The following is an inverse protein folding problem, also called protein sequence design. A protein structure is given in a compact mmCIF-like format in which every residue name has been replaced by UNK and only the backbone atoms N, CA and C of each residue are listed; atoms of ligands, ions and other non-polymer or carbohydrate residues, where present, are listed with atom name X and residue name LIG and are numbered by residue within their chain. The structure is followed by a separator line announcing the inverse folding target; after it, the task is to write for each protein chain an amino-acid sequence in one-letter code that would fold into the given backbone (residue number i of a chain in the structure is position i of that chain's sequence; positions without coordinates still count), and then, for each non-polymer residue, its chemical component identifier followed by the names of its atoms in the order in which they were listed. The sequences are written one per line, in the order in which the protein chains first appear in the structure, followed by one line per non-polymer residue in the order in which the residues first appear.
data_IF_567856418799
#
_entry.id   IF_567856418799
#
_cell.length_a   1.000
_cell.length_b   1.000
_cell.length_c   1.000
_cell.angle_alpha   90.00
_cell.angle_beta   90.00
_cell.angle_gamma   90.00
#
_symmetry.space_group_name_H-M   'P 1'
#
loop_
_entity.id
_entity.type
_entity.pdbx_description
1 polymer ?
#
# COMPACT_ATOMS: atom_id res chain seq x y z
N UNK A 1 8.94 -23.78 21.62
CA UNK A 1 9.96 -23.55 20.28
C UNK A 1 9.20 -23.63 19.19
N UNK A 2 8.03 -23.97 18.31
CA UNK A 2 7.53 -24.14 16.83
C UNK A 2 6.32 -22.10 17.44
N UNK A 3 6.31 -22.40 18.83
CA UNK A 3 5.83 -21.49 19.16
C UNK A 3 6.33 -20.06 18.74
N UNK A 4 7.63 -19.59 18.55
CA UNK A 4 8.41 -18.65 18.32
C UNK A 4 8.73 -18.71 17.14
N UNK A 5 8.52 -19.68 16.56
CA UNK A 5 8.64 -19.44 15.02
C UNK A 5 7.13 -18.97 14.56
N UNK A 6 5.92 -19.05 14.82
CA UNK A 6 4.91 -18.65 14.53
C UNK A 6 4.96 -17.09 14.77
N UNK A 7 5.49 -17.06 15.73
CA UNK A 7 5.22 -15.79 16.00
C UNK A 7 5.98 -14.55 15.10
N UNK A 8 7.08 -15.26 14.78
CA UNK A 8 7.83 -14.72 13.86
C UNK A 8 7.04 -14.14 12.17
N UNK A 9 6.97 -15.50 11.92
CA UNK A 9 5.68 -15.16 10.77
C UNK A 9 4.78 -14.24 11.11
N UNK A 10 4.26 -14.08 12.03
CA UNK A 10 3.06 -12.93 12.52
C UNK A 10 3.60 -11.81 12.34
N UNK A 11 4.76 -11.63 11.97
CA UNK A 11 5.58 -10.19 12.45
C UNK A 11 5.72 -9.85 11.16
N UNK A 12 5.17 -10.55 10.02
CA UNK A 12 5.86 -9.94 8.53
C UNK A 12 4.52 -9.88 7.81
N UNK A 13 4.31 -8.87 7.81
CA UNK A 13 3.10 -8.81 6.65
C UNK A 13 3.06 -9.40 5.40
N UNK A 14 2.27 -10.15 4.86
CA UNK A 14 2.68 -10.62 3.27
C UNK A 14 2.07 -9.42 2.21
N UNK A 15 2.87 -9.16 1.32
CA UNK A 15 2.73 -7.96 0.41
C UNK A 15 1.02 -8.90 -0.18
N UNK A 16 0.22 -7.68 -0.67
CA UNK A 16 -0.78 -7.98 -1.55
C UNK A 16 -0.53 -8.18 -3.02
N UNK A 17 0.54 -6.84 -3.33
CA UNK A 17 0.77 -7.31 -4.67
C UNK A 17 2.43 -7.38 -5.24
N UNK A 18 2.63 -7.52 -6.48
CA UNK A 18 3.28 -8.05 -6.71
C UNK A 18 4.40 -7.16 -7.55
N UNK A 19 5.21 -7.56 -7.97
CA UNK A 19 6.16 -6.53 -9.52
C UNK A 19 5.20 -6.85 -10.39
N UNK A 20 4.46 -6.18 -11.38
CA UNK A 20 4.10 -6.13 -12.40
C UNK A 20 3.00 -5.96 -12.59
N UNK A 21 1.93 -6.21 -10.98
CA UNK A 21 0.90 -5.79 -10.85
C UNK A 21 0.03 -4.28 -11.27
N UNK A 22 -0.59 -4.10 -12.23
CA UNK A 22 -1.47 -2.71 -12.44
C UNK A 22 -2.27 -2.32 -11.25
N UNK A 23 -1.74 -1.26 -11.00
CA UNK A 23 -2.73 -0.63 -9.51
C UNK A 23 -3.10 0.68 -9.67
N UNK A 24 -4.34 1.02 -8.66
CA UNK A 24 -4.89 2.18 -8.62
C UNK A 24 -3.61 2.64 -7.44
N UNK A 25 -3.69 3.89 -6.81
CA UNK A 25 -2.83 4.56 -5.94
C UNK A 25 -3.22 5.78 -5.82
N UNK A 26 -3.21 6.16 -4.43
CA UNK A 26 -3.11 7.52 -4.51
C UNK A 26 -1.64 8.33 -3.67
N UNK A 27 -1.31 8.76 -4.21
CA UNK A 27 -0.03 10.01 -4.07
C UNK A 27 -0.44 10.64 -2.98
N UNK A 28 -0.38 10.63 -1.86
CA UNK A 28 -0.20 11.48 -0.50
C UNK A 28 0.56 12.47 -0.63
N UNK A 29 1.36 12.79 -1.16
CA UNK A 29 2.29 14.44 -1.29
C UNK A 29 1.06 15.14 -2.39
N UNK A 30 1.22 14.61 -3.79
CA UNK A 30 0.09 15.62 -4.46
C UNK A 30 -1.20 15.44 -4.40
N UNK A 31 -1.78 14.68 -3.36
CA UNK A 31 -3.35 14.75 -3.15
C UNK A 31 -4.39 14.08 -4.56
N UNK A 32 -3.47 13.31 -5.42
CA UNK A 32 -3.90 12.88 -6.73
C UNK A 32 -4.03 11.19 -6.39
N UNK A 33 -5.06 10.54 -7.54
CA UNK A 33 -4.73 9.56 -7.47
C UNK A 33 -4.30 9.27 -9.08
N UNK A 34 -3.59 8.17 -8.83
CA UNK A 34 -2.89 7.58 -10.49
C UNK A 34 -3.15 6.39 -10.66
N UNK A 35 -2.59 5.42 -12.15
CA UNK A 35 -1.99 4.07 -12.11
C UNK A 35 -0.73 3.96 -13.04
N UNK A 36 -0.42 2.68 -12.32
CA UNK A 36 0.88 2.39 -12.61
C UNK A 36 1.18 1.03 -11.80
N UNK A 37 2.27 0.51 -12.27
CA UNK A 37 2.75 -1.19 -12.75
C UNK A 37 3.69 -0.84 -11.25
N UNK A 38 3.22 -1.78 -10.31
CA UNK A 38 4.70 -2.12 -9.48
C UNK A 38 6.34 -2.58 -10.16
N UNK A 39 7.30 -1.66 -9.67
CA UNK A 39 7.99 -2.20 -9.83
C UNK A 39 9.00 -2.60 -9.06
N UNK A 40 8.99 -2.56 -7.77
CA UNK A 40 9.45 -2.82 -6.22
C UNK A 40 8.56 -3.27 -5.28
N UNK A 41 8.59 -4.19 -4.22
CA UNK A 41 8.07 -4.08 -2.90
C UNK A 41 9.04 -3.91 -1.65
N UNK A 42 8.66 -3.26 -1.17
CA UNK A 42 9.48 -3.32 0.15
C UNK A 42 8.79 -3.85 1.53
N UNK A 43 9.43 -4.78 1.85
CA UNK A 43 8.58 -5.46 3.07
C UNK A 43 9.96 -5.22 4.00
N UNK A 44 9.31 -4.60 5.72
CA UNK A 44 10.25 -4.86 6.77
C UNK A 44 9.27 -4.84 7.77
N UNK A 45 10.07 -5.54 8.85
CA UNK A 45 9.35 -5.47 10.03
C UNK A 45 10.15 -4.68 11.15
N UNK A 46 9.66 -4.46 12.30
CA UNK A 46 10.77 -4.05 13.52
C UNK A 46 9.94 -4.53 14.54
N UNK A 47 10.42 -4.29 15.88
CA UNK A 47 9.78 -4.83 17.09
C UNK A 47 8.35 -4.87 17.09
N UNK A 48 7.70 -3.98 16.63
CA UNK A 48 6.00 -4.18 17.11
C UNK A 48 5.50 -4.02 15.95
N UNK A 49 5.81 -4.14 14.74
CA UNK A 49 4.92 -3.62 13.38
C UNK A 49 5.37 -4.19 12.01
N UNK A 50 4.69 -4.73 11.17
CA UNK A 50 5.20 -5.21 9.70
C UNK A 50 4.79 -3.88 8.91
N UNK A 51 5.83 -3.66 7.73
CA UNK A 51 5.10 -2.32 6.92
C UNK A 51 5.72 -2.97 5.57
N UNK A 52 4.69 -2.79 4.41
CA UNK A 52 4.32 -2.91 3.11
C UNK A 52 4.43 -1.57 2.33
N UNK A 53 5.67 -1.49 1.33
CA UNK A 53 5.62 -0.41 0.17
C UNK A 53 5.92 -0.64 -0.43
N UNK A 54 5.14 0.06 -1.51
CA UNK A 54 5.36 -0.28 -3.30
C UNK A 54 6.32 0.95 -3.69
N UNK A 55 7.45 0.74 -5.04
CA UNK A 55 7.44 1.55 -5.98
C UNK A 55 6.73 1.51 -7.19
N UNK A 56 5.91 2.67 -7.80
CA UNK A 56 4.69 2.33 -8.69
C UNK A 56 4.95 3.33 -9.57
N UNK A 57 4.91 2.74 -10.95
CA UNK A 57 5.96 3.41 -11.96
C UNK A 57 4.79 4.07 -13.07
N UNK A 58 4.26 5.27 -12.71
CA UNK A 58 3.26 5.81 -14.33
C UNK A 58 3.96 5.49 -15.23
N UNK A 59 5.01 5.38 -15.88
CA UNK A 59 5.47 5.45 -17.18
C UNK A 59 7.00 4.94 -17.17
N UNK A 60 7.44 5.00 -18.18
CA UNK A 60 8.98 4.33 -18.08
C UNK A 60 9.72 5.42 -17.46
N UNK A 61 9.55 6.47 -17.08
CA UNK A 61 10.98 7.55 -16.35
C UNK A 61 10.22 8.03 -15.40
N UNK A 62 8.81 7.82 -14.74
CA UNK A 62 8.28 8.58 -13.46
C UNK A 62 7.58 7.49 -12.72
N UNK A 63 8.06 7.65 -10.96
CA UNK A 63 7.73 6.70 -10.73
C UNK A 63 6.93 7.52 -9.33
N UNK A 64 6.47 6.36 -8.46
CA UNK A 64 6.18 7.30 -7.34
C UNK A 64 6.83 5.83 -6.37
N UNK A 65 7.77 6.30 -5.43
CA UNK A 65 8.14 5.29 -4.34
C UNK A 65 7.75 5.59 -3.21
N UNK A 66 7.93 4.51 -2.33
CA UNK A 66 7.42 4.57 -1.06
C UNK A 66 6.00 4.75 -0.84
N UNK A 67 5.06 3.74 -1.68
CA UNK A 67 4.00 3.99 -1.31
C UNK A 67 3.30 2.73 -0.55
N UNK A 68 2.49 3.37 0.84
CA UNK A 68 2.04 2.63 1.39
C UNK A 68 1.21 1.48 1.13
N UNK A 69 0.88 0.20 1.42
CA UNK A 69 -0.03 -0.50 0.87
C UNK A 69 -1.21 -0.04 1.11
N UNK A 70 -1.78 0.72 2.08
CA UNK A 70 -3.20 1.04 2.17
C UNK A 70 -3.60 2.24 1.85
N UNK A 71 -2.59 2.32 0.76
CA UNK A 71 -3.09 3.77 -0.55
C UNK A 71 -2.70 2.91 -1.49
N UNK A 72 -3.28 1.40 -2.05
CA UNK A 72 -2.90 1.17 -3.15
C UNK A 72 -3.73 0.04 -3.02
N UNK A 73 -4.88 0.25 -3.88
CA UNK A 73 -6.50 -0.23 -4.66
C UNK A 73 -6.46 -0.90 -5.51
N UNK A 74 -7.32 -2.08 -5.53
CA UNK A 74 -7.38 -2.85 -6.48
C UNK A 74 -8.36 -2.46 -7.76
N UNK A 75 -9.13 -1.71 -7.36
CA UNK A 75 -9.91 -1.09 -8.45
C UNK A 75 -10.49 0.64 -7.92
N UNK A 76 -11.60 1.40 -8.79
CA UNK A 76 -11.75 2.07 -8.31
C UNK A 76 -13.18 2.47 -7.30
N UNK A 77 -13.52 1.22 -7.19
CA UNK A 77 -14.75 1.37 -5.94
C UNK A 77 -14.05 0.99 -4.65
N UNK A 78 -12.99 0.49 -4.49
CA UNK A 78 -12.30 0.46 -3.61
C UNK A 78 -11.80 1.91 -2.66
N UNK A 79 -10.99 2.49 -3.94
CA UNK A 79 -10.76 3.98 -3.80
C UNK A 79 -11.81 5.17 -3.46
N UNK A 80 -12.99 4.74 -3.99
CA UNK A 80 -13.90 5.46 -3.31
C UNK A 80 -14.63 5.44 -2.33
N UNK A 81 -14.45 3.56 -1.73
CA UNK A 81 -15.20 3.66 -0.76
C UNK A 81 -13.70 4.19 0.68
N UNK A 82 -12.60 4.30 0.11
CA UNK A 82 -11.59 4.76 0.88
C UNK A 82 -11.76 6.37 1.37
N UNK A 83 -12.28 6.88 0.06
CA UNK A 83 -12.08 8.37 0.09
C UNK A 83 -13.52 8.83 1.11
N UNK A 84 -14.71 8.20 0.29
CA UNK A 84 -15.79 8.42 1.92
C UNK A 84 -15.78 8.05 2.59
N UNK A 85 -14.79 6.88 3.40
CA UNK A 85 -14.65 6.80 4.60
C UNK A 85 -13.71 8.08 5.20
N UNK A 86 -13.01 8.77 4.84
CA UNK A 86 -11.85 10.00 5.15
C UNK A 86 -13.11 10.87 5.35
N UNK A 87 -14.22 11.53 4.14
CA UNK A 87 -15.05 12.32 4.21
C UNK A 87 -15.77 12.09 5.54
N UNK A 88 -16.36 11.11 5.44
CA UNK A 88 -17.32 10.72 6.93
C UNK A 88 -16.06 11.07 8.30
N UNK A 89 -15.27 10.63 8.32
CA UNK A 89 -14.51 11.15 9.54
C UNK A 89 -14.21 12.35 9.47
N UNK A 90 -14.23 13.36 8.54
CA UNK A 90 -13.82 14.82 8.82
C UNK A 90 -15.24 15.50 9.36
N UNK A 91 -16.24 14.78 8.72
CA UNK A 91 -17.74 15.32 8.98
C UNK A 91 -17.85 15.14 10.72
N UNK A 92 -17.94 14.11 10.79
CA UNK A 92 -18.03 13.75 12.63
C UNK A 92 -16.89 14.41 13.29
N UNK A 93 -15.90 15.33 13.13
CA UNK A 93 -15.30 15.90 13.76
C UNK A 93 -16.11 17.71 14.44
#
# INVERSE_FOLDING_TARGET
MQVNFNRKENQFKVPHYKVGDEVLAFNHVSGQFFVGNISAVNSYADNNQSVVNYTIMIDETKGVPNVPEELVFDNKDDAKDWVASLGMMLYNF
#
